data_IF_828700504188
#
_entry.id   IF_828700504188
#
_cell.length_a   1.000
_cell.length_b   1.000
_cell.length_c   1.000
_cell.angle_alpha   90.00
_cell.angle_beta   90.00
_cell.angle_gamma   90.00
#
_symmetry.space_group_name_H-M   'P 1'
#
loop_
_entity.id
_entity.type
_entity.pdbx_description
1 polymer ?
#
# COMPACT_ATOMS: atom_id res chain seq x y z
N UNK A 1 -9.81 59.76 21.67
CA UNK A 1 -10.43 60.10 20.64
C UNK A 1 -9.08 59.72 19.82
N UNK A 2 -9.22 58.54 19.03
CA UNK A 2 -9.88 57.77 17.99
C UNK A 2 -8.71 58.60 16.68
N UNK A 3 -8.14 57.21 16.37
CA UNK A 3 -7.65 56.73 14.66
C UNK A 3 -8.58 55.99 14.54
N UNK A 4 -8.83 56.56 13.69
CA UNK A 4 -10.19 54.89 12.96
C UNK A 4 -9.26 54.73 11.22
N UNK A 5 -9.02 53.31 10.68
CA UNK A 5 -8.48 53.02 9.80
C UNK A 5 -9.80 53.52 8.45
N UNK A 6 -9.12 54.21 7.53
CA UNK A 6 -9.71 54.54 6.56
C UNK A 6 -10.15 53.51 5.15
N UNK A 7 -11.53 52.99 5.06
CA UNK A 7 -12.44 52.47 4.53
C UNK A 7 -11.79 51.24 3.00
N UNK A 8 -11.74 50.27 3.40
CA UNK A 8 -11.70 48.97 1.89
C UNK A 8 -13.36 49.32 1.26
N UNK A 9 -13.01 49.97 0.22
CA UNK A 9 -14.52 49.97 -1.00
C UNK A 9 -13.77 50.50 -1.82
N UNK A 10 -13.59 49.53 -3.30
CA UNK A 10 -13.34 49.79 -4.60
C UNK A 10 -12.51 50.35 -5.39
N UNK A 11 -11.50 49.22 -5.86
CA UNK A 11 -11.58 49.50 -7.48
C UNK A 11 -10.61 48.31 -7.64
N UNK A 12 -11.03 47.14 -8.67
CA UNK A 12 -10.74 46.21 -9.29
C UNK A 12 -10.58 46.95 -10.72
N UNK A 13 -9.09 46.67 -11.13
CA UNK A 13 -8.42 47.01 -12.15
C UNK A 13 -7.25 45.84 -12.45
N UNK A 14 -7.49 44.72 -13.41
CA UNK A 14 -6.63 43.60 -13.92
C UNK A 14 -5.64 44.39 -14.93
N UNK A 15 -4.42 43.74 -14.03
CA UNK A 15 -3.30 44.30 -14.56
C UNK A 15 -2.73 43.11 -15.64
N UNK A 16 -3.36 43.38 -16.97
CA UNK A 16 -3.08 42.67 -18.14
C UNK A 16 -1.24 43.17 -18.23
N UNK A 17 -0.16 42.33 -18.52
CA UNK A 17 1.07 41.93 -17.80
C UNK A 17 1.37 40.49 -17.94
N UNK A 18 1.56 39.61 -19.15
CA UNK A 18 1.91 38.66 -19.36
C UNK A 18 2.22 38.08 -20.69
N UNK A 19 1.38 38.75 -21.74
CA UNK A 19 1.27 38.11 -22.92
C UNK A 19 2.94 38.96 -24.43
N UNK A 20 3.24 39.90 -23.63
CA UNK A 20 4.47 40.16 -24.71
C UNK A 20 5.95 39.44 -24.87
N UNK A 21 6.38 38.32 -24.24
CA UNK A 21 7.34 37.46 -24.59
C UNK A 21 7.37 36.35 -25.20
N UNK A 22 6.17 35.73 -25.39
CA UNK A 22 6.05 34.53 -26.31
C UNK A 22 6.38 35.31 -28.50
N UNK A 23 5.85 35.95 -28.22
CA UNK A 23 5.76 36.20 -29.90
C UNK A 23 7.14 36.67 -31.13
N UNK A 24 8.59 36.12 -30.55
CA UNK A 24 9.46 35.86 -31.35
C UNK A 24 10.34 34.29 -31.51
N UNK A 25 9.55 33.37 -31.58
CA UNK A 25 10.29 32.84 -31.57
C UNK A 25 9.87 30.76 -32.39
N UNK A 26 9.10 31.20 -33.46
CA UNK A 26 8.40 30.24 -33.91
C UNK A 26 8.83 29.84 -35.61
N UNK A 27 9.64 28.98 -35.91
CA UNK A 27 9.60 28.69 -37.04
C UNK A 27 10.46 26.63 -36.65
N UNK A 28 10.40 26.09 -35.36
CA UNK A 28 10.58 24.82 -34.97
C UNK A 28 10.44 24.60 -33.90
N UNK A 29 9.87 25.10 -33.19
CA UNK A 29 8.91 24.28 -32.24
C UNK A 29 7.72 23.67 -32.26
N UNK A 30 7.66 22.60 -31.47
CA UNK A 30 6.55 21.94 -32.29
C UNK A 30 5.63 22.05 -31.25
N UNK A 31 4.00 22.18 -31.47
CA UNK A 31 3.02 22.98 -32.14
C UNK A 31 2.48 21.66 -30.58
N UNK A 32 2.54 21.29 -29.51
CA UNK A 32 2.37 20.35 -28.88
C UNK A 32 3.00 20.00 -27.37
N UNK A 33 2.95 20.36 -26.34
CA UNK A 33 3.83 20.36 -24.90
C UNK A 33 4.01 18.59 -25.27
N UNK A 34 5.46 18.32 -24.78
CA UNK A 34 6.46 17.24 -24.82
C UNK A 34 5.94 16.50 -23.40
N UNK A 35 5.01 15.98 -23.30
CA UNK A 35 4.24 15.27 -22.37
C UNK A 35 4.66 13.39 -22.72
N UNK A 36 5.10 12.65 -21.59
CA UNK A 36 5.40 11.10 -21.61
C UNK A 36 4.85 10.72 -22.56
N UNK A 37 3.64 10.22 -23.00
CA UNK A 37 2.30 9.76 -23.86
C UNK A 37 3.30 9.79 -25.49
N UNK A 38 3.65 10.93 -25.94
CA UNK A 38 3.95 11.68 -26.64
C UNK A 38 5.23 10.95 -27.51
N UNK A 39 6.11 10.02 -26.43
CA UNK A 39 7.22 8.84 -26.83
C UNK A 39 6.39 7.47 -27.57
N UNK A 40 5.42 7.09 -26.79
CA UNK A 40 4.56 6.10 -27.07
C UNK A 40 3.94 6.66 -28.22
N UNK A 41 3.52 7.57 -28.16
CA UNK A 41 2.48 7.95 -29.41
C UNK A 41 3.65 7.96 -30.81
N UNK A 42 4.53 8.80 -30.53
CA UNK A 42 5.90 8.72 -31.89
C UNK A 42 6.33 7.34 -32.11
N UNK A 43 6.60 6.13 -30.96
CA UNK A 43 7.18 5.23 -31.71
C UNK A 43 5.94 4.10 -32.13
N UNK A 44 4.31 4.34 -31.67
CA UNK A 44 3.19 3.21 -32.93
C UNK A 44 3.39 4.17 -34.20
N UNK A 45 3.91 5.46 -33.99
CA UNK A 45 3.35 6.15 -35.63
C UNK A 45 4.67 5.99 -36.37
N UNK A 46 5.95 5.38 -35.77
CA UNK A 46 7.04 5.48 -36.62
C UNK A 46 7.76 4.05 -37.11
N UNK A 47 7.56 3.21 -35.57
CA UNK A 47 7.97 2.02 -35.86
C UNK A 47 6.98 0.92 -34.87
N UNK A 48 5.86 0.90 -35.53
CA UNK A 48 4.69 0.17 -35.20
C UNK A 48 5.02 -1.53 -34.85
N UNK A 49 5.85 -1.79 -35.53
CA UNK A 49 6.75 -3.05 -35.10
C UNK A 49 7.41 -3.71 -34.63
N UNK A 50 7.85 -2.93 -33.82
CA UNK A 50 9.31 -2.71 -32.88
C UNK A 50 8.37 -3.36 -31.16
N UNK A 51 9.20 -4.29 -31.30
CA UNK A 51 8.52 -4.98 -30.19
C UNK A 51 8.38 -4.66 -28.87
N UNK A 52 8.02 -4.57 -27.93
CA UNK A 52 8.13 -4.78 -26.50
C UNK A 52 8.03 -6.04 -25.98
N UNK A 53 8.87 -7.08 -25.42
CA UNK A 53 9.20 -8.15 -24.94
C UNK A 53 9.07 -7.82 -23.77
N UNK A 54 8.23 -8.66 -22.85
CA UNK A 54 8.19 -9.07 -21.30
C UNK A 54 7.79 -10.53 -20.90
N UNK A 55 8.86 -10.61 -20.33
CA UNK A 55 8.37 -11.92 -19.07
C UNK A 55 7.34 -11.81 -18.28
N UNK A 56 6.61 -12.89 -17.74
CA UNK A 56 5.34 -13.24 -16.92
C UNK A 56 6.07 -13.26 -15.37
N UNK A 57 5.40 -13.61 -14.29
CA UNK A 57 6.26 -14.62 -13.13
C UNK A 57 6.05 -15.63 -13.30
N UNK A 58 5.32 -16.41 -14.35
CA UNK A 58 5.43 -18.35 -14.74
C UNK A 58 6.53 -18.21 -15.81
N UNK A 59 7.31 -17.05 -16.33
CA UNK A 59 8.83 -16.77 -17.13
C UNK A 59 7.81 -17.26 -18.53
N UNK A 60 6.79 -16.81 -19.20
CA UNK A 60 6.11 -17.15 -20.21
C UNK A 60 6.80 -15.76 -21.35
N UNK A 61 6.83 -15.36 -22.35
CA UNK A 61 7.68 -14.83 -22.76
C UNK A 61 6.29 -13.85 -24.00
N UNK A 62 6.03 -12.60 -23.51
CA UNK A 62 4.76 -12.53 -24.52
C UNK A 62 5.92 -11.18 -25.13
N UNK A 63 5.56 -10.88 -27.09
CA UNK A 63 6.20 -10.03 -27.66
C UNK A 63 4.93 -8.99 -28.30
N UNK A 64 5.25 -7.79 -28.36
CA UNK A 64 3.93 -6.89 -28.62
C UNK A 64 4.15 -5.57 -29.14
N UNK A 65 4.11 -5.53 -30.56
CA UNK A 65 4.40 -4.11 -31.28
C UNK A 65 4.03 -2.60 -30.63
N UNK A 66 4.38 -1.81 -30.82
CA UNK A 66 4.30 -0.48 -30.40
C UNK A 66 3.13 -0.08 -30.10
N UNK A 67 2.27 -0.32 -31.45
CA UNK A 67 0.94 0.22 -32.41
C UNK A 67 0.44 -0.73 -31.38
N UNK A 68 0.48 -1.66 -30.84
CA UNK A 68 -0.53 -2.67 -29.91
C UNK A 68 -0.63 -1.80 -28.48
N UNK A 69 0.36 -1.92 -28.25
CA UNK A 69 1.12 -1.67 -26.58
C UNK A 69 0.37 0.02 -26.74
N UNK A 70 0.05 0.77 -27.72
CA UNK A 70 -0.17 2.38 -27.46
C UNK A 70 -1.82 1.95 -27.71
N UNK A 71 -2.26 1.44 -28.57
CA UNK A 71 -3.60 1.21 -28.70
C UNK A 71 -4.17 0.94 -27.28
N UNK A 72 -3.57 -0.21 -26.65
CA UNK A 72 -4.07 -0.89 -25.17
C UNK A 72 -4.29 0.35 -23.57
N UNK A 73 -2.87 0.96 -23.88
CA UNK A 73 -2.82 2.04 -23.14
C UNK A 73 -3.98 3.14 -23.15
N UNK A 74 -3.79 3.34 -24.27
CA UNK A 74 -5.24 4.26 -24.43
C UNK A 74 -6.42 3.95 -24.40
N UNK A 75 -6.70 3.02 -24.46
CA UNK A 75 -8.07 1.78 -23.77
C UNK A 75 -7.85 2.11 -22.47
N UNK A 76 -6.63 1.60 -21.75
CA UNK A 76 -6.51 2.24 -20.17
C UNK A 76 -7.12 3.30 -19.60
N UNK A 77 -6.41 4.65 -20.41
CA UNK A 77 -6.39 5.79 -20.33
C UNK A 77 -8.25 6.19 -19.80
N UNK A 78 -9.01 5.75 -21.00
CA UNK A 78 -9.98 5.70 -21.21
C UNK A 78 -11.02 4.77 -19.92
N UNK A 79 -10.64 3.39 -19.62
CA UNK A 79 -10.86 3.23 -18.50
C UNK A 79 -11.00 3.86 -16.97
N UNK A 80 -10.23 4.15 -16.37
CA UNK A 80 -9.23 5.49 -16.34
C UNK A 80 -9.96 6.24 -15.66
N UNK A 81 -10.86 7.12 -16.67
CA UNK A 81 -11.70 8.01 -16.80
C UNK A 81 -12.98 7.96 -16.47
N UNK A 82 -13.75 6.77 -17.24
CA UNK A 82 -14.81 5.75 -16.72
C UNK A 82 -15.04 5.85 -15.08
N UNK A 83 -13.74 5.04 -14.67
CA UNK A 83 -13.54 4.67 -13.00
C UNK A 83 -13.36 6.18 -12.35
N UNK A 84 -13.90 7.29 -13.04
CA UNK A 84 -14.16 8.93 -12.47
C UNK A 84 -12.85 9.56 -12.06
N UNK A 85 -11.20 8.91 -12.70
CA UNK A 85 -10.67 9.75 -12.13
C UNK A 85 -10.11 10.99 -12.96
N UNK A 86 -9.64 11.82 -12.82
CA UNK A 86 -9.32 13.26 -13.04
C UNK A 86 -7.99 13.35 -13.51
N UNK A 87 -7.80 14.62 -14.59
CA UNK A 87 -6.07 15.14 -14.93
C UNK A 87 -6.21 15.45 -13.02
N UNK A 88 -4.41 15.68 -12.77
CA UNK A 88 -4.32 15.63 -11.52
C UNK A 88 -4.17 14.27 -10.06
N UNK A 89 -5.38 13.53 -10.17
CA UNK A 89 -5.56 12.31 -9.55
C UNK A 89 -4.19 11.58 -9.64
N UNK A 90 -3.92 10.89 -8.91
CA UNK A 90 -2.35 10.17 -8.16
C UNK A 90 -3.22 8.55 -8.43
N UNK A 91 -2.65 8.20 -9.21
CA UNK A 91 -2.58 6.49 -9.39
C UNK A 91 -1.43 5.90 -8.77
N UNK A 92 -1.96 4.70 -7.79
CA UNK A 92 -0.66 3.97 -7.57
C UNK A 92 -0.62 2.47 -7.98
N UNK A 93 0.34 2.29 -8.43
CA UNK A 93 0.91 1.12 -9.24
C UNK A 93 1.43 0.05 -7.70
N UNK A 94 0.93 -1.43 -8.54
CA UNK A 94 1.90 -2.45 -7.51
C UNK A 94 1.95 -3.45 -8.75
N UNK A 95 2.80 -3.38 -9.65
CA UNK A 95 3.31 -4.25 -10.13
C UNK A 95 4.56 -4.95 -10.93
N UNK A 96 5.03 -5.47 -11.38
CA UNK A 96 6.37 -6.21 -11.68
C UNK A 96 6.68 -5.49 -12.75
N UNK A 97 7.65 -5.46 -13.45
CA UNK A 97 8.48 -5.08 -14.75
C UNK A 97 7.93 -5.26 -15.63
N UNK A 98 6.70 -5.30 -16.42
CA UNK A 98 5.93 -6.23 -17.63
C UNK A 98 5.05 -5.08 -18.27
N UNK A 99 4.91 -6.23 -19.23
CA UNK A 99 4.26 -4.69 -20.37
C UNK A 99 3.24 -4.25 -19.27
N UNK A 100 2.33 -5.33 -18.67
CA UNK A 100 0.95 -4.18 -18.85
C UNK A 100 1.45 -2.84 -17.40
N UNK A 101 2.28 -3.25 -16.79
CA UNK A 101 2.70 -1.98 -15.93
C UNK A 101 2.59 -0.60 -16.63
N UNK A 102 4.07 -1.14 -18.18
CA UNK A 102 4.16 -0.37 -19.29
C UNK A 102 3.05 0.27 -19.60
N UNK A 103 1.99 -0.48 -19.91
CA UNK A 103 0.78 0.20 -20.61
C UNK A 103 -0.10 1.23 -19.39
N UNK A 104 -0.11 0.49 -18.17
CA UNK A 104 -0.68 1.67 -17.45
C UNK A 104 0.24 2.61 -16.83
N UNK A 105 1.28 2.59 -16.80
CA UNK A 105 2.26 3.79 -17.03
C UNK A 105 1.83 5.29 -17.87
N UNK A 106 1.86 4.75 -18.77
CA UNK A 106 1.33 5.50 -20.54
C UNK A 106 0.30 5.49 -20.25
N UNK A 107 -0.77 5.05 -19.78
CA UNK A 107 -2.34 5.00 -19.81
C UNK A 107 -2.20 6.31 -18.88
N UNK A 108 -1.88 6.43 -17.65
CA UNK A 108 -1.96 7.22 -16.57
C UNK A 108 -1.35 8.67 -16.82
N UNK A 109 -0.14 8.70 -17.40
CA UNK A 109 0.27 9.99 -17.88
C UNK A 109 -0.37 10.58 -18.78
N UNK A 110 -0.86 9.83 -19.66
CA UNK A 110 -1.59 10.18 -21.42
C UNK A 110 -2.63 10.84 -21.04
N UNK A 111 -3.23 10.69 -19.98
CA UNK A 111 -5.11 11.71 -19.03
C UNK A 111 -4.04 12.97 -18.28
N UNK A 112 -3.41 13.16 -18.19
CA UNK A 112 -2.82 14.05 -16.84
C UNK A 112 -2.92 13.60 -15.76
N UNK A 113 -2.80 12.39 -15.32
CA UNK A 113 -2.68 12.10 -14.35
C UNK A 113 -1.34 11.87 -13.37
N UNK A 114 -1.28 10.96 -12.32
CA UNK A 114 0.18 11.15 -12.05
C UNK A 114 0.73 9.68 -11.26
N UNK A 115 1.51 8.54 -11.93
CA UNK A 115 1.78 7.64 -11.54
C UNK A 115 2.46 7.43 -10.37
N UNK A 116 2.40 6.73 -9.14
CA UNK A 116 2.97 6.54 -8.07
C UNK A 116 3.37 5.10 -8.17
N UNK A 117 4.48 5.00 -8.63
CA UNK A 117 5.27 3.42 -8.78
C UNK A 117 5.26 2.34 -7.19
N UNK A 118 4.70 1.42 -6.67
CA UNK A 118 4.95 0.94 -5.48
C UNK A 118 6.01 -0.36 -6.03
N UNK A 119 7.44 -0.41 -5.08
CA UNK A 119 8.00 -1.82 -5.33
C UNK A 119 7.28 -3.05 -4.47
N UNK A 120 7.09 -4.05 -5.24
CA UNK A 120 6.32 -5.08 -4.17
C UNK A 120 7.34 -5.91 -3.40
N UNK A 121 8.55 -5.31 -3.37
CA UNK A 121 9.38 -6.38 -2.48
C UNK A 121 9.40 -5.40 -1.47
N UNK A 122 9.04 -4.20 -1.11
CA UNK A 122 9.22 -3.33 0.17
C UNK A 122 8.22 -4.23 1.23
N UNK A 123 8.05 -4.41 2.77
CA UNK A 123 7.08 -4.87 3.08
C UNK A 123 5.78 -4.45 3.08
N UNK A 124 4.60 -4.59 3.75
CA UNK A 124 3.40 -3.98 3.31
C UNK A 124 2.76 -3.15 4.31
N UNK A 125 4.05 -3.09 5.79
CA UNK A 125 3.80 -1.41 6.21
C UNK A 125 4.38 -0.53 5.66
N UNK A 126 5.22 -0.67 5.17
CA UNK A 126 5.62 0.68 4.45
C UNK A 126 5.11 1.12 2.86
N UNK A 127 4.73 0.33 2.53
CA UNK A 127 3.78 -0.07 1.04
C UNK A 127 2.79 0.66 1.32
N UNK A 128 2.01 0.52 2.56
CA UNK A 128 0.41 0.78 3.19
C UNK A 128 0.89 2.78 2.84
N UNK A 129 1.92 3.33 4.38
CA UNK A 129 2.53 4.44 4.19
C UNK A 129 2.62 5.28 3.38
N UNK A 130 3.75 4.70 2.23
CA UNK A 130 3.52 5.71 0.91
C UNK A 130 2.20 5.58 0.57
N UNK A 131 1.33 4.73 0.23
CA UNK A 131 -0.10 4.75 -0.53
C UNK A 131 -1.04 5.87 0.49
N UNK A 132 -0.88 5.67 1.63
CA UNK A 132 -1.65 6.80 2.47
C UNK A 132 -0.97 8.13 2.20
N UNK A 133 0.87 8.74 2.04
CA UNK A 133 0.94 9.95 2.40
C UNK A 133 1.47 10.48 0.43
N UNK A 134 1.24 9.18 -0.41
CA UNK A 134 0.97 9.50 -2.05
C UNK A 134 -0.45 10.50 -2.12
N UNK A 135 -1.77 10.33 -1.09
CA UNK A 135 -2.58 10.65 -1.51
C UNK A 135 -3.74 10.03 -2.95
N UNK A 136 -2.96 8.44 -2.95
CA UNK A 136 -3.82 7.99 -4.62
C UNK A 136 -4.98 7.62 -4.58
N UNK A 137 -5.44 7.78 -5.29
CA UNK A 137 -6.93 7.79 -5.32
C UNK A 137 -7.44 6.06 -5.76
N UNK A 138 -6.67 5.77 -6.10
CA UNK A 138 -6.95 4.08 -7.52
C UNK A 138 -5.62 3.34 -6.72
N UNK A 139 -5.69 2.16 -6.29
CA UNK A 139 -4.60 1.04 -6.28
C UNK A 139 -4.53 -0.18 -8.05
N UNK A 140 -3.65 0.15 -8.57
CA UNK A 140 -3.46 -0.86 -9.70
C UNK A 140 -2.66 -1.56 -9.51
N UNK A 141 -3.02 -2.82 -9.17
CA UNK A 141 -2.06 -4.05 -9.17
C UNK A 141 -1.75 -5.29 -10.17
N UNK A 142 -0.39 -6.05 -10.28
CA UNK A 142 -0.83 -7.52 -10.87
C UNK A 142 -1.28 -8.78 -10.74
N UNK A 143 -1.67 -9.36 -11.69
CA UNK A 143 -2.54 -10.40 -11.28
C UNK A 143 -2.06 -11.40 -10.45
N UNK A 144 -0.52 -11.19 -10.33
CA UNK A 144 0.03 -12.45 -8.92
C UNK A 144 0.37 -11.44 -7.92
N UNK A 145 -0.36 -10.27 -7.42
CA UNK A 145 0.28 -9.45 -6.43
C UNK A 145 -1.29 -9.10 -5.46
N UNK A 146 -2.41 -9.77 -6.01
CA UNK A 146 -3.68 -9.45 -5.40
C UNK A 146 -3.48 -9.86 -3.37
N UNK A 147 -3.22 -10.44 -3.30
CA UNK A 147 -3.08 -11.05 -1.88
C UNK A 147 -2.34 -10.01 -1.28
N UNK A 148 -1.32 -8.95 -1.70
CA UNK A 148 -0.57 -8.36 -1.32
C UNK A 148 -1.11 -7.07 -1.24
N UNK A 149 -1.98 -6.94 -2.35
CA UNK A 149 -2.86 -5.66 -2.87
C UNK A 149 -3.52 -5.26 -1.68
N UNK A 150 -4.37 -6.47 -1.62
CA UNK A 150 -5.40 -6.31 -0.54
C UNK A 150 -5.16 -6.52 0.91
N UNK A 151 -3.82 -6.53 1.84
CA UNK A 151 -3.03 -6.49 3.18
C UNK A 151 -2.84 -4.67 2.77
N UNK A 152 -2.07 -4.57 1.64
CA UNK A 152 -1.78 -3.02 1.48
C UNK A 152 -3.29 -2.27 1.64
N UNK A 153 -4.19 -2.44 0.92
CA UNK A 153 -5.62 -1.93 0.64
C UNK A 153 -6.11 -1.81 2.69
N UNK A 154 -6.18 -2.63 3.14
CA UNK A 154 -6.45 -3.10 5.14
C UNK A 154 -5.35 -2.53 5.78
N UNK A 155 -4.36 -2.16 5.57
CA UNK A 155 -3.19 -1.62 5.92
C UNK A 155 -2.85 0.24 5.82
N UNK A 156 -4.04 0.37 4.69
CA UNK A 156 -4.01 1.97 4.23
C UNK A 156 -5.52 2.55 4.79
N UNK A 157 -6.29 1.42 4.90
CA UNK A 157 -7.27 1.69 5.48
C UNK A 157 -7.67 1.78 6.95
N UNK A 158 -7.17 1.22 7.45
CA UNK A 158 -6.95 0.60 8.94
C UNK A 158 -6.17 1.78 9.89
N UNK A 159 -6.63 2.43 10.76
CA UNK A 159 -6.35 4.24 11.13
C UNK A 159 -6.75 3.57 12.64
N UNK A 160 -5.30 3.38 13.51
CA UNK A 160 -5.68 3.22 14.88
C UNK A 160 -6.09 4.23 16.32
N UNK A 161 -5.40 5.46 15.57
CA UNK A 161 -5.61 6.84 15.50
C UNK A 161 -7.19 7.23 15.57
N UNK A 162 -7.87 6.94 14.34
CA UNK A 162 -9.49 7.18 13.86
C UNK A 162 -10.32 5.92 14.30
N UNK A 163 -9.71 4.57 14.94
CA UNK A 163 -10.33 3.65 15.38
C UNK A 163 -10.84 2.91 14.77
N UNK A 164 -10.35 3.04 13.28
CA UNK A 164 -11.02 2.48 12.15
C UNK A 164 -10.46 1.37 12.05
N UNK A 165 -10.32 -0.13 12.25
CA UNK A 165 -9.40 -1.04 12.54
C UNK A 165 -10.37 -2.52 11.68
N UNK A 166 -9.52 -2.81 10.77
CA UNK A 166 -10.33 -3.94 9.98
C UNK A 166 -11.28 -5.14 11.02
N UNK A 167 -12.21 -5.86 10.38
CA UNK A 167 -13.30 -6.53 11.32
C UNK A 167 -12.23 -7.83 11.76
N UNK A 168 -11.17 -8.44 10.94
CA UNK A 168 -10.41 -9.26 11.91
C UNK A 168 -9.58 -8.97 12.83
N UNK A 169 -9.98 -7.98 13.22
CA UNK A 169 -8.97 -7.29 14.85
C UNK A 169 -10.16 -7.57 15.66
N UNK A 170 -11.18 -7.18 15.46
CA UNK A 170 -12.91 -7.18 16.50
C UNK A 170 -12.76 -9.11 16.98
N UNK A 171 -12.39 -9.91 15.86
CA UNK A 171 -12.38 -11.72 16.10
C UNK A 171 -11.18 -11.80 16.93
N UNK A 172 -10.06 -11.49 17.00
CA UNK A 172 -9.43 -11.40 17.80
C UNK A 172 -8.76 -10.95 19.25
N UNK A 173 -9.61 -9.46 19.38
CA UNK A 173 -9.64 -8.84 20.36
C UNK A 173 -11.17 -7.85 21.21
N UNK A 174 -11.95 -9.07 20.83
CA UNK A 174 -13.20 -8.54 21.21
C UNK A 174 -13.48 -9.73 22.39
N UNK A 175 -14.18 -9.64 23.44
CA UNK A 175 -15.08 -10.95 24.00
C UNK A 175 -16.55 -10.82 23.70
N UNK A 176 -16.95 -9.92 22.94
CA UNK A 176 -18.52 -10.00 22.15
C UNK A 176 -18.30 -10.32 20.64
N UNK A 177 -17.29 -10.53 20.36
CA UNK A 177 -17.56 -10.96 18.64
C UNK A 177 -16.73 -11.93 18.32
N UNK A 178 -17.58 -12.86 17.38
CA UNK A 178 -16.87 -14.33 16.96
C UNK A 178 -16.29 -15.65 17.74
N UNK A 179 -15.57 -16.20 17.40
CA UNK A 179 -15.85 -17.71 18.28
C UNK A 179 -13.85 -17.05 18.93
N UNK A 180 -13.28 -15.99 18.84
CA UNK A 180 -12.27 -15.86 20.34
C UNK A 180 -11.10 -17.06 19.75
N UNK A 181 -10.58 -16.58 18.43
CA UNK A 181 -9.70 -17.08 17.49
C UNK A 181 -8.12 -16.99 18.65
N UNK A 182 -7.59 -18.37 18.96
CA UNK A 182 -6.63 -18.68 19.83
C UNK A 182 -5.70 -19.73 19.65
N UNK A 183 -4.46 -19.93 19.71
CA UNK A 183 -3.75 -21.09 19.51
C UNK A 183 -4.08 -22.17 20.36
N UNK A 184 -4.14 -23.81 19.93
CA UNK A 184 -4.26 -24.43 20.95
C UNK A 184 -2.54 -25.02 21.27
N UNK A 185 -2.59 -25.71 22.43
CA UNK A 185 -1.41 -25.85 23.42
C UNK A 185 -0.48 -26.97 22.67
N UNK A 186 -0.78 -27.90 22.11
CA UNK A 186 -0.05 -28.70 20.71
C UNK A 186 0.32 -27.86 19.87
N UNK A 187 0.42 -26.87 19.34
CA UNK A 187 0.68 -26.26 18.27
C UNK A 187 1.59 -25.86 18.93
N UNK A 188 1.88 -24.72 19.94
CA UNK A 188 2.48 -23.93 20.66
C UNK A 188 3.70 -24.84 21.09
N UNK A 189 3.27 -26.14 21.58
CA UNK A 189 4.42 -27.11 22.03
C UNK A 189 5.04 -27.88 20.68
N UNK A 190 4.88 -27.19 19.32
CA UNK A 190 5.86 -27.35 18.09
C UNK A 190 6.94 -26.45 18.23
N UNK A 191 7.18 -25.52 19.31
CA UNK A 191 8.29 -24.13 19.28
C UNK A 191 9.00 -25.07 20.41
N UNK A 192 10.73 -25.09 20.35
CA UNK A 192 11.61 -25.66 20.52
C UNK A 192 12.03 -24.57 22.13
N UNK A 193 12.72 -25.42 22.75
CA UNK A 193 13.44 -24.40 23.90
C UNK A 193 14.62 -23.63 23.06
N UNK A 194 15.03 -22.74 23.77
CA UNK A 194 16.11 -21.70 22.93
C UNK A 194 16.92 -22.36 22.95
N UNK A 195 17.62 -23.50 23.83
CA UNK A 195 18.77 -24.44 23.32
C UNK A 195 18.50 -25.55 22.35
N UNK A 196 17.16 -25.02 21.47
CA UNK A 196 16.54 -26.31 20.57
C UNK A 196 16.01 -27.62 20.82
N UNK A 197 15.99 -28.13 21.95
CA UNK A 197 15.31 -28.95 22.64
C UNK A 197 13.79 -29.17 22.25
N UNK A 198 13.10 -30.20 22.15
CA UNK A 198 11.93 -29.89 22.29
C UNK A 198 11.09 -29.52 23.95
N UNK A 199 10.35 -28.45 23.77
CA UNK A 199 9.60 -28.25 24.99
C UNK A 199 9.03 -29.03 26.00
N UNK A 200 8.76 -30.44 25.12
CA UNK A 200 7.70 -31.50 25.79
C UNK A 200 8.55 -32.09 26.66
N UNK A 201 10.05 -32.39 26.57
CA UNK A 201 11.15 -32.85 27.21
C UNK A 201 11.14 -32.03 28.78
N UNK A 202 10.49 -30.75 28.79
CA UNK A 202 10.73 -30.41 30.23
C UNK A 202 9.69 -31.47 31.64
N UNK A 203 10.30 -31.84 32.38
CA UNK A 203 9.44 -32.23 33.63
C UNK A 203 8.08 -31.27 34.11
N UNK A 204 6.86 -31.86 33.70
CA UNK A 204 5.87 -31.16 34.01
C UNK A 204 5.03 -30.21 33.03
N UNK A 205 5.57 -30.20 31.87
CA UNK A 205 4.84 -29.25 30.82
C UNK A 205 3.72 -29.07 30.56
N UNK A 206 3.08 -30.41 30.74
CA UNK A 206 1.49 -30.42 30.80
C UNK A 206 0.77 -29.43 32.19
N UNK A 207 1.46 -29.55 33.04
CA UNK A 207 0.89 -28.36 34.35
C UNK A 207 1.24 -27.18 34.06
N UNK A 208 2.61 -26.98 33.35
CA UNK A 208 3.34 -25.43 33.46
C UNK A 208 1.80 -24.27 33.04
N UNK A 209 2.04 -23.22 33.77
CA UNK A 209 1.09 -22.06 33.75
C UNK A 209 1.97 -21.25 32.87
N UNK A 210 1.17 -20.43 31.47
CA UNK A 210 1.24 -19.96 30.68
C UNK A 210 2.51 -18.77 31.09
N UNK A 211 2.59 -18.37 32.25
CA UNK A 211 3.93 -17.49 32.77
C UNK A 211 4.69 -17.82 32.63
N UNK A 212 4.88 -19.13 32.85
CA UNK A 212 6.04 -19.85 32.68
C UNK A 212 6.52 -20.50 31.63
N UNK A 213 6.04 -21.08 31.01
CA UNK A 213 5.74 -22.05 29.64
C UNK A 213 5.79 -21.59 28.63
N UNK A 214 5.99 -19.95 28.76
CA UNK A 214 6.49 -18.93 27.08
C UNK A 214 7.70 -18.50 27.90
N UNK A 215 8.58 -18.56 28.82
CA UNK A 215 9.91 -18.26 29.10
C UNK A 215 11.37 -19.34 28.59
N UNK A 216 12.09 -18.79 28.41
CA UNK A 216 13.13 -19.86 27.58
C UNK A 216 12.78 -20.35 26.26
N UNK A 217 11.68 -19.79 25.59
CA UNK A 217 11.38 -20.27 24.38
C UNK A 217 12.13 -20.06 23.42
N UNK A 218 12.00 -20.31 21.52
CA UNK A 218 12.39 -20.27 20.93
C UNK A 218 11.91 -18.29 20.36
N UNK A 219 12.92 -17.87 19.77
CA UNK A 219 12.24 -16.63 19.72
C UNK A 219 10.95 -16.31 18.48
N UNK A 220 10.60 -17.44 17.63
CA UNK A 220 9.74 -17.13 17.07
C UNK A 220 8.79 -17.54 17.57
N UNK A 221 8.47 -17.63 18.56
CA UNK A 221 7.45 -17.95 19.57
C UNK A 221 7.07 -16.95 19.85
N UNK A 222 7.42 -15.68 20.23
CA UNK A 222 7.22 -14.17 20.60
C UNK A 222 7.10 -13.45 19.31
N UNK A 223 7.17 -13.95 17.83
CA UNK A 223 6.72 -13.05 16.81
C UNK A 223 5.59 -13.61 17.06
N UNK A 224 4.76 -15.13 17.34
CA UNK A 224 3.63 -15.77 17.06
C UNK A 224 2.77 -14.91 17.73
N UNK A 225 2.89 -15.03 19.29
CA UNK A 225 1.47 -14.86 20.55
C UNK A 225 2.21 -13.30 21.02
N UNK A 226 1.04 -12.87 21.56
CA UNK A 226 1.49 -12.22 22.97
C UNK A 226 1.86 -12.58 24.26
N UNK A 227 3.18 -12.33 24.41
CA UNK A 227 3.57 -12.57 25.63
C UNK A 227 3.75 -11.73 26.74
N UNK A 228 4.59 -11.88 28.38
CA UNK A 228 4.18 -11.00 29.29
C UNK A 228 5.15 -9.83 28.85
N UNK A 229 6.14 -9.99 27.64
CA UNK A 229 7.28 -8.84 27.67
C UNK A 229 6.60 -8.21 26.27
N UNK A 230 5.38 -8.88 25.50
CA UNK A 230 4.90 -7.49 24.64
C UNK A 230 4.55 -6.28 25.27
N UNK A 231 4.81 -5.45 24.16
CA UNK A 231 4.82 -3.93 24.35
C UNK A 231 3.84 -3.32 23.28
N UNK A 232 2.92 -2.58 23.01
CA UNK A 232 2.37 -2.10 21.59
C UNK A 232 2.90 -0.39 21.92
N UNK A 233 2.75 -0.07 20.57
CA UNK A 233 3.05 1.62 20.36
C UNK A 233 1.55 2.02 20.77
N UNK A 234 1.30 2.40 21.36
CA UNK A 234 0.64 3.89 21.70
C UNK A 234 0.59 5.33 21.23
N UNK A 235 0.28 6.09 20.42
CA UNK A 235 0.86 7.22 19.87
C UNK A 235 2.80 6.95 19.88
N UNK A 236 3.39 7.73 20.51
CA UNK A 236 4.48 7.71 20.51
C UNK A 236 5.36 6.63 22.14
N UNK A 237 4.16 6.39 23.23
CA UNK A 237 4.58 5.37 24.01
C UNK A 237 4.01 4.07 24.10
N UNK A 238 5.76 3.15 24.37
CA UNK A 238 5.40 1.82 24.52
C UNK A 238 4.57 1.58 25.62
N UNK A 239 3.57 1.01 25.89
CA UNK A 239 2.25 0.68 26.93
C UNK A 239 2.38 -1.27 26.51
N UNK A 240 2.55 -1.46 28.18
CA UNK A 240 2.35 -3.12 28.31
C UNK A 240 1.15 -3.58 27.76
N UNK A 241 1.10 -4.84 26.87
CA UNK A 241 0.34 -5.09 26.25
C UNK A 241 0.02 -7.00 26.48
N UNK A 242 0.10 -7.53 27.84
CA UNK A 242 0.16 -8.79 27.82
C UNK A 242 -1.15 -9.13 27.18
N UNK A 243 -1.14 -10.61 26.78
CA UNK A 243 -2.39 -11.75 26.72
C UNK A 243 -3.59 -11.22 27.59
N UNK A 244 -4.51 -11.21 26.70
CA UNK A 244 -5.84 -10.74 27.82
C UNK A 244 -6.76 -11.93 27.76
N UNK A 245 -7.12 -12.91 28.49
CA UNK A 245 -7.52 -14.00 29.01
C UNK A 245 -9.13 -14.05 28.91
N UNK A 246 -9.54 -13.07 28.37
CA UNK A 246 -10.79 -12.43 28.34
C UNK A 246 -11.26 -12.88 26.40
N UNK A 247 -10.28 -12.39 25.93
CA UNK A 247 -10.05 -12.37 24.15
C UNK A 247 -9.56 -13.67 23.99
N UNK A 248 -8.46 -14.55 24.72
CA UNK A 248 -8.49 -15.70 24.73
C UNK A 248 -8.61 -16.59 25.73
N UNK A 249 -9.83 -17.79 25.39
CA UNK A 249 -9.32 -18.88 26.34
C UNK A 249 -8.11 -19.64 26.62
N UNK A 250 -7.28 -19.73 25.99
CA UNK A 250 -6.41 -20.67 26.23
C UNK A 250 -4.62 -19.39 26.50
N UNK A 251 -4.87 -18.56 26.55
CA UNK A 251 -3.94 -17.65 26.83
C UNK A 251 -3.14 -17.28 25.61
N UNK A 252 -3.25 -18.17 24.53
CA UNK A 252 -2.07 -18.27 23.16
C UNK A 252 -2.75 -17.02 21.99
N UNK A 253 -2.90 -15.57 22.53
CA UNK A 253 -3.23 -14.90 21.19
C UNK A 253 -2.39 -14.50 20.22
N UNK A 254 -2.84 -14.42 19.68
CA UNK A 254 -1.78 -14.09 17.86
C UNK A 254 -1.27 -13.16 17.52
N UNK A 255 -0.41 -12.14 17.81
CA UNK A 255 0.16 -10.92 17.24
C UNK A 255 -0.23 -10.38 16.21
N UNK A 256 -0.10 -11.52 14.85
CA UNK A 256 -0.73 -10.75 13.16
C UNK A 256 -1.45 -10.04 13.45
N UNK A 257 -3.08 -10.19 14.02
CA UNK A 257 -4.07 -9.60 13.46
C UNK A 257 -4.55 -8.87 14.74
N UNK A 258 -3.98 -8.81 16.19
CA UNK A 258 -4.14 -7.96 17.04
C UNK A 258 -3.91 -6.74 17.09
N UNK A 259 -4.37 -5.83 16.26
CA UNK A 259 -3.94 -4.66 15.65
C UNK A 259 -4.81 -3.92 16.78
N UNK A 260 -4.06 -3.32 17.99
CA UNK A 260 -4.84 -2.16 18.84
C UNK A 260 -3.66 -1.03 18.93
#
# INVERSE_FOLDING_TARGET
MTAQPPDLSASKTASTGCSSVVAAMQDGMQAYALTVDKFLTHAARWFPDVEVVSCDIEGQTSRMGYAKVEARSRRLSGALLDLGLRPGDIVATLAWNTRPHLEIWYAVMGVGMACHTLNPRLPVTQLASMVQQSGATVLAFGAGLSPVAEEIMLAAVADPALSILHAANWYYTSATTGVRFSFIRSFINTYLNIDGTPFTNNPGYATLQFKDEVKGRDRRLEQTIRMGSYKRINGTSQVAAPPVFTYSYTGYMPIKWSLD
#
